data_IF_489762680892
#
_entry.id   IF_489762680892
#
_cell.length_a   1.000
_cell.length_b   1.000
_cell.length_c   1.000
_cell.angle_alpha   90.00
_cell.angle_beta   90.00
_cell.angle_gamma   90.00
#
_symmetry.space_group_name_H-M   'P 1'
#
loop_
_entity.id
_entity.type
_entity.pdbx_description
1 polymer ?
#
# COMPACT_ATOMS: atom_id res chain seq x y z
N UNK A 1 34.14 9.47 -46.48
CA UNK A 1 35.38 9.30 -45.71
C UNK A 1 35.74 9.27 -44.13
N UNK A 2 35.33 7.71 -43.60
CA UNK A 2 35.00 7.53 -42.36
C UNK A 2 36.86 7.66 -41.64
N UNK A 3 37.22 8.70 -40.67
CA UNK A 3 38.15 8.60 -40.12
C UNK A 3 38.14 7.97 -39.05
N UNK A 4 38.56 6.59 -38.89
CA UNK A 4 38.96 5.63 -37.97
C UNK A 4 40.11 6.27 -37.07
N UNK A 5 39.47 7.03 -36.23
CA UNK A 5 40.91 7.46 -34.97
C UNK A 5 41.56 5.93 -34.13
N UNK A 6 42.27 5.48 -34.73
CA UNK A 6 43.23 4.48 -34.00
C UNK A 6 43.28 4.85 -32.94
N UNK A 7 42.39 3.83 -31.56
CA UNK A 7 42.97 4.11 -30.24
C UNK A 7 44.50 4.24 -30.08
N UNK A 8 45.50 4.79 -29.08
CA UNK A 8 46.28 4.64 -29.02
C UNK A 8 46.92 3.08 -28.49
N UNK A 9 47.92 2.31 -29.16
CA UNK A 9 48.42 1.05 -29.17
C UNK A 9 49.22 1.41 -27.11
N UNK A 10 49.41 1.47 -26.67
CA UNK A 10 49.92 1.87 -24.98
C UNK A 10 48.63 1.56 -24.72
N UNK A 11 47.51 0.71 -24.73
CA UNK A 11 46.67 0.04 -23.52
C UNK A 11 47.71 -0.86 -22.92
N UNK A 12 48.08 -1.18 -21.62
CA UNK A 12 49.37 -2.28 -21.41
C UNK A 12 47.84 -3.19 -21.06
N UNK A 13 47.91 -4.01 -21.78
CA UNK A 13 46.90 -5.45 -21.60
C UNK A 13 47.20 -5.90 -19.96
N UNK A 14 48.47 -5.79 -19.33
CA UNK A 14 48.41 -6.66 -17.91
C UNK A 14 47.67 -5.72 -17.38
N UNK A 15 46.34 -6.22 -16.84
CA UNK A 15 45.28 -5.79 -15.80
C UNK A 15 46.37 -6.56 -14.42
N UNK A 16 47.07 -6.20 -13.78
CA UNK A 16 47.78 -6.44 -12.55
C UNK A 16 46.43 -6.81 -11.82
N UNK A 17 45.38 -7.40 -11.42
CA UNK A 17 44.56 -8.30 -10.68
C UNK A 17 45.47 -8.01 -9.17
N UNK A 18 44.89 -7.62 -8.26
CA UNK A 18 45.77 -8.14 -6.95
C UNK A 18 45.33 -9.27 -6.41
N UNK A 19 46.47 -10.02 -6.54
CA UNK A 19 46.92 -10.93 -5.27
C UNK A 19 46.03 -11.28 -4.71
N UNK A 20 45.64 -12.52 -4.43
CA UNK A 20 44.53 -12.94 -2.83
C UNK A 20 45.54 -12.46 -1.96
N UNK A 21 45.25 -11.11 -1.12
CA UNK A 21 45.77 -11.52 0.00
C UNK A 21 45.47 -12.33 1.05
N UNK A 22 46.54 -12.96 1.85
CA UNK A 22 46.70 -13.82 2.87
C UNK A 22 45.29 -13.00 4.15
N UNK A 23 44.45 -14.32 4.34
CA UNK A 23 43.25 -13.79 4.94
C UNK A 23 43.38 -12.78 5.86
N UNK A 24 42.98 -11.38 6.01
CA UNK A 24 42.40 -10.39 7.43
C UNK A 24 41.59 -10.85 8.05
N UNK A 25 41.74 -11.37 9.24
CA UNK A 25 41.40 -11.68 10.79
C UNK A 25 39.94 -10.74 11.01
N UNK A 26 39.07 -11.74 10.97
CA UNK A 26 37.83 -10.65 11.90
C UNK A 26 37.37 -9.50 11.84
N UNK A 27 36.41 -9.09 10.82
CA UNK A 27 35.41 -8.00 10.53
C UNK A 27 34.23 -8.22 10.13
N UNK A 28 32.96 -8.11 10.65
CA UNK A 28 32.00 -8.74 9.94
C UNK A 28 31.88 -8.10 9.02
N UNK A 29 31.78 -8.79 7.81
CA UNK A 29 30.79 -8.70 6.61
C UNK A 29 31.16 -9.76 5.13
N UNK A 30 30.86 -10.76 5.74
CA UNK A 30 30.92 -11.47 4.54
C UNK A 30 29.11 -11.22 4.07
N UNK A 31 29.21 -11.50 2.48
CA UNK A 31 27.80 -11.69 1.97
C UNK A 31 27.42 -12.97 2.14
N UNK A 32 27.17 -13.71 3.56
CA UNK A 32 26.25 -14.87 3.97
C UNK A 32 25.72 -15.25 2.45
N UNK A 33 25.93 -16.61 1.61
CA UNK A 33 25.06 -17.18 0.49
C UNK A 33 23.30 -16.44 1.23
N UNK A 34 22.55 -16.20 0.37
CA UNK A 34 20.99 -15.91 1.19
C UNK A 34 20.58 -17.74 1.64
N UNK A 35 20.31 -17.68 2.96
CA UNK A 35 19.40 -18.71 3.07
C UNK A 35 18.30 -18.89 2.32
N UNK A 36 18.06 -20.17 1.91
CA UNK A 36 16.85 -20.23 1.38
C UNK A 36 15.23 -19.66 1.17
N UNK A 37 15.29 -19.00 2.89
CA UNK A 37 14.65 -18.42 3.30
C UNK A 37 13.85 -16.95 2.77
N UNK A 38 15.59 -16.64 3.07
CA UNK A 38 15.77 -14.97 2.15
C UNK A 38 15.22 -14.68 0.69
N UNK A 39 15.06 -15.78 -0.26
CA UNK A 39 14.99 -15.76 -1.49
C UNK A 39 13.36 -15.29 -1.85
N UNK A 40 13.50 -13.87 -3.10
CA UNK A 40 12.36 -13.54 -2.92
C UNK A 40 11.16 -14.58 -3.65
N UNK A 41 12.03 -15.39 -4.38
CA UNK A 41 11.18 -16.61 -4.90
C UNK A 41 11.28 -17.87 -3.58
N UNK A 42 10.05 -18.34 -3.28
CA UNK A 42 10.52 -19.92 -2.69
C UNK A 42 11.22 -20.84 -3.74
N UNK A 43 12.64 -21.67 -3.03
CA UNK A 43 12.55 -22.65 -3.85
C UNK A 43 12.35 -23.80 -3.22
N UNK A 44 11.24 -24.78 -4.85
CA UNK A 44 11.20 -25.86 -4.90
C UNK A 44 12.26 -26.81 -4.65
N UNK A 45 12.50 -27.38 -3.15
CA UNK A 45 13.67 -28.60 -3.16
C UNK A 45 13.58 -29.37 -3.89
N UNK A 46 12.66 -29.83 -4.23
CA UNK A 46 12.15 -31.79 -5.13
C UNK A 46 12.73 -31.21 -6.51
N UNK A 47 12.17 -29.57 -7.07
CA UNK A 47 12.22 -30.06 -8.34
C UNK A 47 13.90 -29.24 -8.38
N UNK A 48 14.62 -28.86 -7.58
CA UNK A 48 15.67 -28.72 -7.39
C UNK A 48 16.62 -29.92 -7.43
N UNK A 49 16.25 -30.62 -6.74
CA UNK A 49 16.97 -32.00 -6.61
C UNK A 49 17.29 -32.75 -8.11
N UNK A 50 15.83 -32.72 -8.41
CA UNK A 50 15.50 -33.23 -10.12
C UNK A 50 16.37 -32.63 -11.09
N UNK A 51 16.14 -30.66 -11.11
CA UNK A 51 17.52 -30.40 -12.32
C UNK A 51 18.90 -30.76 -11.72
N UNK A 52 19.37 -30.96 -10.49
CA UNK A 52 20.93 -31.11 -10.20
C UNK A 52 21.36 -32.88 -10.29
N UNK A 53 20.11 -33.14 -10.28
CA UNK A 53 20.51 -34.82 -10.97
C UNK A 53 20.30 -34.85 -12.28
N UNK A 54 19.98 -33.93 -12.91
CA UNK A 54 19.80 -34.53 -14.82
C UNK A 54 20.61 -33.28 -15.39
N UNK A 55 21.67 -32.63 -14.44
CA UNK A 55 22.52 -31.67 -15.05
C UNK A 55 24.17 -32.08 -15.26
N UNK A 56 24.52 -31.32 -16.10
CA UNK A 56 26.23 -32.09 -16.53
C UNK A 56 27.35 -31.94 -15.34
N UNK A 57 27.74 -32.86 -14.62
CA UNK A 57 28.43 -32.85 -13.51
C UNK A 57 29.68 -31.65 -13.95
N UNK A 58 29.71 -31.52 -15.14
CA UNK A 58 31.41 -30.65 -15.49
C UNK A 58 30.54 -28.69 -15.05
N UNK A 59 29.52 -28.79 -15.00
CA UNK A 59 28.71 -27.55 -15.29
C UNK A 59 29.18 -26.84 -14.25
N UNK A 60 29.01 -25.00 -14.56
CA UNK A 60 29.27 -24.57 -13.05
C UNK A 60 27.94 -24.49 -12.64
N UNK A 61 27.64 -24.40 -11.18
CA UNK A 61 26.64 -24.25 -10.47
C UNK A 61 25.59 -22.98 -10.90
N UNK A 62 24.49 -22.82 -11.02
CA UNK A 62 23.79 -21.57 -10.96
C UNK A 62 23.74 -20.95 -9.93
N UNK A 63 24.33 -19.43 -9.80
CA UNK A 63 23.64 -19.15 -8.17
C UNK A 63 22.51 -19.30 -8.06
N UNK A 64 21.99 -19.31 -6.42
CA UNK A 64 21.11 -19.48 -5.92
C UNK A 64 19.57 -18.77 -6.36
N UNK A 65 19.84 -17.55 -6.92
CA UNK A 65 18.52 -16.16 -7.09
C UNK A 65 17.97 -17.24 -8.41
N UNK A 66 18.68 -17.37 -9.16
CA UNK A 66 18.34 -18.14 -10.44
C UNK A 66 18.12 -19.77 -10.41
N UNK A 67 18.44 -20.53 -9.70
CA UNK A 67 18.18 -21.43 -9.29
C UNK A 67 16.70 -21.53 -8.89
N UNK A 68 16.24 -20.53 -7.86
CA UNK A 68 15.31 -20.79 -7.01
C UNK A 68 13.94 -19.93 -8.54
N UNK A 69 14.14 -19.24 -9.57
CA UNK A 69 13.43 -18.93 -10.42
C UNK A 69 13.05 -20.23 -11.64
N UNK A 70 14.11 -21.06 -11.73
CA UNK A 70 14.42 -22.26 -12.61
C UNK A 70 13.42 -23.39 -11.76
N UNK A 71 13.21 -23.35 -10.98
CA UNK A 71 12.66 -24.54 -10.31
C UNK A 71 10.76 -24.62 -10.79
N UNK A 72 10.38 -22.99 -10.94
CA UNK A 72 9.07 -23.11 -11.15
C UNK A 72 8.46 -23.21 -12.65
N UNK A 73 7.56 -23.47 -12.84
CA UNK A 73 6.74 -23.49 -14.13
C UNK A 73 6.81 -21.92 -14.40
N UNK A 74 6.42 -21.58 -15.95
CA UNK A 74 6.21 -19.79 -16.57
C UNK A 74 5.09 -19.71 -15.80
N UNK A 75 3.74 -20.64 -15.81
CA UNK A 75 2.45 -20.00 -15.13
C UNK A 75 2.50 -20.16 -13.43
N UNK A 76 3.44 -20.88 -12.30
CA UNK A 76 3.67 -20.72 -11.61
C UNK A 76 4.67 -19.47 -11.12
N UNK A 77 5.65 -18.79 -12.13
CA UNK A 77 6.67 -18.18 -11.82
C UNK A 77 5.39 -16.49 -11.92
N UNK A 78 4.43 -16.33 -13.01
CA UNK A 78 3.55 -15.51 -13.21
C UNK A 78 2.36 -15.60 -12.08
N UNK A 79 2.03 -16.92 -11.36
CA UNK A 79 1.25 -16.62 -9.81
C UNK A 79 2.12 -15.64 -8.81
N UNK A 80 3.21 -16.37 -8.31
CA UNK A 80 3.92 -15.87 -7.71
C UNK A 80 4.15 -14.19 -7.77
N UNK A 81 4.74 -13.63 -9.28
CA UNK A 81 5.18 -12.62 -9.51
C UNK A 81 3.62 -11.79 -8.75
N UNK A 82 2.34 -12.34 -9.70
CA UNK A 82 0.92 -11.43 -9.55
C UNK A 82 1.21 -11.33 -7.51
N UNK A 83 1.70 -12.26 -6.90
CA UNK A 83 1.10 -12.39 -5.43
C UNK A 83 1.87 -11.16 -4.51
N UNK A 84 3.19 -10.91 -5.43
CA UNK A 84 4.41 -10.13 -4.76
C UNK A 84 3.87 -8.42 -5.07
N UNK A 85 3.56 -7.29 -4.19
CA UNK A 85 3.07 -6.07 -4.39
C UNK A 85 4.10 -5.34 -5.29
N UNK A 86 4.89 -5.60 -6.00
CA UNK A 86 6.14 -4.75 -6.85
C UNK A 86 5.68 -5.29 -8.15
N UNK A 87 5.08 -6.67 -8.59
CA UNK A 87 4.76 -6.61 -9.57
C UNK A 87 3.34 -7.36 -9.87
N UNK A 88 2.18 -6.83 -9.42
CA UNK A 88 1.09 -7.29 -9.22
C UNK A 88 -0.02 -6.45 -10.25
N UNK A 89 -0.20 -7.34 -11.37
CA UNK A 89 -1.29 -6.56 -11.94
C UNK A 89 -2.47 -6.65 -11.78
N UNK A 90 -3.23 -7.63 -10.74
CA UNK A 90 -4.48 -7.61 -10.57
C UNK A 90 -4.74 -7.86 -8.49
N UNK A 91 -5.39 -6.90 -8.45
CA UNK A 91 -5.52 -7.20 -6.69
C UNK A 91 -6.37 -8.42 -6.38
N UNK A 92 -7.46 -8.67 -7.48
CA UNK A 92 -8.08 -10.17 -7.10
C UNK A 92 -7.19 -11.60 -7.23
N UNK A 93 -5.56 -11.22 -7.86
CA UNK A 93 -5.00 -12.61 -8.21
C UNK A 93 -4.23 -12.41 -7.08
N UNK A 94 -3.91 -11.69 -6.16
CA UNK A 94 -3.09 -11.55 -5.68
C UNK A 94 -3.18 -12.15 -4.01
N UNK A 95 -4.24 -12.36 -3.99
CA UNK A 95 -5.05 -13.10 -2.35
C UNK A 95 -4.54 -14.48 -3.15
N UNK A 96 -3.93 -15.20 -1.79
CA UNK A 96 -3.70 -16.83 -1.69
C UNK A 96 -6.01 -17.59 -1.78
N UNK A 97 -5.73 -18.62 -1.63
CA UNK A 97 -6.93 -19.26 -1.42
C UNK A 97 -7.75 -19.15 0.25
N UNK A 98 -6.96 -18.55 1.01
CA UNK A 98 -7.71 -18.20 1.94
C UNK A 98 -7.56 -16.54 1.82
N UNK A 99 -7.71 -15.40 0.95
CA UNK A 99 -8.01 -14.00 1.22
C UNK A 99 -7.09 -13.43 1.67
N UNK A 100 -5.94 -14.11 1.28
CA UNK A 100 -4.94 -13.09 2.71
C UNK A 100 -3.87 -12.89 2.09
N UNK A 101 -3.08 -11.93 1.61
CA UNK A 101 -1.57 -11.48 1.45
C UNK A 101 -0.63 -11.17 2.34
N UNK A 102 0.19 -11.96 3.14
CA UNK A 102 0.83 -11.12 4.23
C UNK A 102 2.09 -9.68 3.78
N UNK A 103 2.31 -9.74 2.56
CA UNK A 103 3.05 -8.68 1.94
C UNK A 103 2.39 -7.35 1.98
N UNK A 104 0.91 -7.82 1.26
CA UNK A 104 -0.17 -6.71 1.08
C UNK A 104 -0.66 -6.17 2.26
N UNK A 105 -0.56 -6.83 3.39
CA UNK A 105 -1.38 -6.55 5.14
C UNK A 105 -0.20 -6.19 6.04
N UNK A 106 1.24 -6.39 5.44
CA UNK A 106 2.47 -5.46 5.94
C UNK A 106 2.42 -4.27 5.53
N UNK A 107 2.18 -4.19 4.42
CA UNK A 107 2.31 -2.48 3.29
C UNK A 107 1.36 -2.07 3.85
N UNK A 108 -0.19 -2.46 4.27
CA UNK A 108 -1.13 -1.73 4.84
C UNK A 108 -1.05 -1.43 6.07
N UNK A 109 -0.36 -2.17 6.97
CA UNK A 109 0.00 -1.71 8.12
C UNK A 109 1.12 -0.50 8.47
N UNK A 110 2.05 -0.83 7.37
CA UNK A 110 3.01 0.51 7.29
C UNK A 110 2.21 1.98 6.92
N UNK A 111 1.34 1.28 5.94
CA UNK A 111 0.09 2.66 5.75
C UNK A 111 -0.66 3.35 7.10
N UNK A 112 -0.49 2.83 7.74
CA UNK A 112 -2.06 2.80 8.70
C UNK A 112 -1.07 2.71 10.23
N UNK A 113 0.45 3.45 10.19
CA UNK A 113 1.36 2.94 11.52
C UNK A 113 0.94 4.86 11.78
N UNK A 114 1.28 4.93 13.38
CA UNK A 114 1.39 6.12 13.78
C UNK A 114 -0.27 5.80 14.74
N UNK A 115 -0.26 7.09 15.58
CA UNK A 115 -1.26 7.14 16.49
C UNK A 115 -2.58 7.40 16.20
N UNK A 116 -3.79 6.92 16.46
CA UNK A 116 -4.88 7.32 16.41
C UNK A 116 -5.42 8.78 15.57
N UNK A 117 -4.69 9.71 16.20
CA UNK A 117 -4.89 11.14 15.40
C UNK A 117 -4.21 10.97 14.09
N UNK A 118 -2.84 10.48 14.27
CA UNK A 118 -2.30 10.83 13.14
C UNK A 118 -2.78 10.23 11.68
N UNK A 119 -3.17 8.67 12.25
CA UNK A 119 -3.94 8.55 10.76
C UNK A 119 -5.46 8.64 10.29
N UNK A 120 -5.85 9.49 11.56
CA UNK A 120 -7.12 9.91 11.23
C UNK A 120 -6.81 11.35 10.56
N UNK A 121 -5.44 12.29 10.64
CA UNK A 121 -5.22 12.79 9.85
C UNK A 121 -4.37 12.81 8.03
N UNK A 122 -4.04 11.86 8.81
CA UNK A 122 -3.60 11.11 7.05
C UNK A 122 -4.56 11.02 6.14
N UNK A 123 -5.91 10.84 6.65
CA UNK A 123 -7.06 10.38 5.74
C UNK A 123 -8.49 11.83 5.10
N UNK A 124 -7.65 12.61 6.63
CA UNK A 124 -8.47 14.16 6.16
C UNK A 124 -7.30 14.57 4.81
N UNK A 125 -6.10 14.21 4.59
CA UNK A 125 -5.20 15.35 4.08
C UNK A 125 -5.53 14.60 2.38
N UNK A 126 -5.79 12.97 2.44
CA UNK A 126 -6.18 11.80 1.22
C UNK A 126 -7.16 12.70 0.97
N UNK A 127 -8.56 13.17 1.55
CA UNK A 127 -9.99 13.59 1.23
C UNK A 127 -9.19 15.40 0.41
N UNK A 128 -8.64 16.06 0.96
CA UNK A 128 -8.21 17.31 0.43
C UNK A 128 -7.99 17.28 -0.54
N UNK A 129 -7.21 16.38 -1.18
CA UNK A 129 -6.27 15.98 -2.46
C UNK A 129 -7.50 15.54 -3.06
N UNK A 130 -8.48 14.56 -3.23
CA UNK A 130 -9.40 14.38 -3.98
C UNK A 130 -10.28 15.33 -4.03
N UNK A 131 -10.54 16.25 -2.74
CA UNK A 131 -11.66 17.38 -3.19
C UNK A 131 -11.06 18.61 -4.12
N UNK A 132 -9.62 18.26 -3.64
CA UNK A 132 -8.97 19.59 -4.99
C UNK A 132 -9.30 19.24 -6.13
N UNK A 133 -8.99 17.67 -6.57
CA UNK A 133 -9.23 17.03 -8.13
C UNK A 133 -10.87 17.49 -8.28
N UNK A 134 -11.75 17.27 -7.36
CA UNK A 134 -13.15 17.38 -7.59
C UNK A 134 -13.67 15.98 -7.77
N UNK A 135 -13.05 14.84 -7.13
CA UNK A 135 -13.69 13.89 -7.13
C UNK A 135 -14.47 13.45 -5.96
N UNK A 136 -15.79 14.31 -5.72
CA UNK A 136 -16.07 14.76 -4.39
C UNK A 136 -17.18 12.96 -3.89
N UNK A 137 -16.83 11.80 -4.82
CA UNK A 137 -17.37 10.50 -3.98
C UNK A 137 -16.67 10.26 -3.13
N UNK A 138 -15.26 10.16 -3.93
CA UNK A 138 -14.09 9.58 -3.08
C UNK A 138 -13.38 10.59 -1.87
N UNK A 139 -13.60 11.79 -1.96
CA UNK A 139 -13.37 12.60 -0.70
C UNK A 139 -13.79 12.32 0.19
N UNK A 140 -15.55 11.67 0.12
CA UNK A 140 -16.41 11.79 1.48
C UNK A 140 -16.41 10.30 1.58
N UNK A 141 -15.53 9.43 0.86
CA UNK A 141 -15.07 8.43 1.90
C UNK A 141 -13.79 8.30 2.46
N UNK A 142 -13.17 8.86 1.78
CA UNK A 142 -11.58 9.16 2.94
C UNK A 142 -12.06 10.14 4.55
N UNK A 143 -13.31 11.15 4.06
CA UNK A 143 -13.13 11.28 5.16
C UNK A 143 -14.20 10.53 6.24
N UNK A 144 -14.81 9.97 6.06
CA UNK A 144 -15.64 9.17 6.41
C UNK A 144 -14.69 8.04 6.49
N UNK A 145 -13.82 7.51 6.33
CA UNK A 145 -12.75 6.54 6.45
C UNK A 145 -12.05 6.90 8.26
N UNK A 146 -11.67 8.16 8.05
CA UNK A 146 -10.98 9.25 8.68
C UNK A 146 -11.79 8.82 10.22
N UNK A 147 -13.14 9.36 9.99
CA UNK A 147 -14.53 9.76 11.16
C UNK A 147 -13.96 8.22 11.94
N UNK A 148 -14.49 7.01 11.29
CA UNK A 148 -14.56 5.93 11.33
C UNK A 148 -13.26 5.16 12.52
N UNK A 149 -12.28 5.81 12.30
CA UNK A 149 -10.87 5.23 13.03
C UNK A 149 -10.69 6.28 14.07
N UNK A 150 -11.50 7.61 13.94
CA UNK A 150 -11.61 8.11 15.85
C UNK A 150 -12.58 7.69 16.55
N UNK A 151 -13.80 6.83 15.99
CA UNK A 151 -15.20 6.59 16.86
C UNK A 151 -14.88 5.10 17.36
N UNK A 152 -14.25 4.36 16.08
CA UNK A 152 -13.80 3.02 16.46
C UNK A 152 -12.95 2.72 17.77
N UNK A 153 -14.25 1.94 18.54
CA UNK A 153 -13.50 1.78 20.18
C UNK A 153 -12.45 0.56 20.41
N UNK A 154 -12.31 -0.27 18.82
CA UNK A 154 -11.07 -0.94 18.39
C UNK A 154 -9.76 -0.61 18.88
N UNK A 155 -8.96 -0.43 20.01
CA UNK A 155 -7.49 -0.54 20.26
C UNK A 155 -6.30 -1.03 18.69
N UNK A 156 -5.75 -0.85 17.55
CA UNK A 156 -5.42 -1.11 16.68
C UNK A 156 -4.64 -0.10 16.29
N UNK A 157 -4.30 0.83 17.35
CA UNK A 157 -3.38 1.83 16.89
C UNK A 157 -2.42 1.75 17.87
N UNK A 158 -0.95 2.46 17.89
CA UNK A 158 0.10 2.74 18.93
C UNK A 158 -0.47 4.17 19.77
N UNK A 159 0.10 3.92 20.82
CA UNK A 159 -0.35 4.67 22.31
C UNK A 159 0.60 5.86 21.98
N UNK A 160 0.23 7.10 22.10
CA UNK A 160 0.40 8.09 21.98
C UNK A 160 1.31 8.49 23.25
N UNK A 161 3.40 8.79 22.93
CA UNK A 161 3.54 9.64 23.79
C UNK A 161 2.88 10.84 24.94
N UNK A 162 2.82 11.54 24.07
CA UNK A 162 1.96 12.85 24.59
C UNK A 162 0.06 12.34 24.63
N UNK A 163 -0.31 12.27 25.54
CA UNK A 163 -2.04 12.24 25.53
C UNK A 163 -2.96 13.41 25.09
N UNK A 164 -1.95 14.78 25.40
CA UNK A 164 -3.23 16.00 25.51
C UNK A 164 -2.61 16.51 23.58
N UNK A 165 -1.58 16.52 23.10
CA UNK A 165 -1.49 16.74 22.01
C UNK A 165 -1.78 15.94 21.22
N UNK A 166 -1.92 14.30 21.43
CA UNK A 166 -2.81 13.55 20.60
C UNK A 166 -4.52 13.72 20.78
N UNK A 167 -4.70 14.01 22.59
CA UNK A 167 -6.21 14.29 21.78
C UNK A 167 -6.89 15.66 21.43
N UNK A 168 -5.44 16.90 21.09
CA UNK A 168 -5.66 17.95 20.16
C UNK A 168 -5.91 17.72 18.94
N UNK A 169 -4.75 16.73 18.65
CA UNK A 169 -4.94 16.63 17.06
C UNK A 169 -6.28 15.61 16.84
N UNK A 170 -6.43 15.29 17.34
CA UNK A 170 -8.09 13.76 17.28
C UNK A 170 -8.92 14.93 16.86
N UNK A 171 -9.18 15.75 17.52
CA UNK A 171 -9.90 16.92 17.90
C UNK A 171 -10.65 17.47 16.33
N UNK A 172 -9.30 18.27 16.09
CA UNK A 172 -8.90 18.66 15.08
C UNK A 172 -9.26 18.36 14.03
N UNK A 173 -8.56 17.32 14.01
CA UNK A 173 -8.94 16.16 12.48
C UNK A 173 -10.20 15.49 12.64
N UNK A 174 -11.25 15.59 13.76
CA UNK A 174 -12.61 15.20 13.61
C UNK A 174 -13.44 16.35 13.06
N UNK A 175 -13.08 17.57 13.66
CA UNK A 175 -14.02 18.71 13.25
C UNK A 175 -13.52 19.18 11.50
N UNK A 176 -12.47 18.93 11.17
CA UNK A 176 -12.11 18.88 9.93
C UNK A 176 -12.81 17.94 9.44
N UNK A 177 -12.79 16.70 9.48
CA UNK A 177 -13.45 15.98 8.58
C UNK A 177 -14.78 15.64 8.72
N UNK A 178 -15.42 16.04 9.90
CA UNK A 178 -16.92 16.39 9.40
C UNK A 178 -17.39 17.67 8.22
N UNK A 179 -16.88 18.90 9.05
CA UNK A 179 -17.08 19.84 7.86
C UNK A 179 -16.64 19.38 6.65
N UNK A 180 -15.48 18.68 5.77
CA UNK A 180 -15.23 18.53 5.15
C UNK A 180 -16.33 17.62 4.57
N UNK A 181 -16.86 16.52 4.89
CA UNK A 181 -17.59 15.40 4.81
C UNK A 181 -19.12 16.43 4.22
N UNK A 182 -19.65 17.34 4.84
CA UNK A 182 -20.70 18.02 4.83
C UNK A 182 -20.67 19.00 3.38
N UNK A 183 -19.10 19.37 3.54
CA UNK A 183 -18.92 20.17 2.14
C UNK A 183 -18.99 19.39 1.19
N UNK A 184 -18.74 18.30 0.76
CA UNK A 184 -18.67 17.49 -0.50
C UNK A 184 -20.32 16.81 -0.51
N UNK A 185 -21.16 16.85 0.54
CA UNK A 185 -22.05 16.67 0.57
C UNK A 185 -23.10 17.52 -0.32
N UNK A 186 -22.81 18.94 -0.20
CA UNK A 186 -23.00 19.66 -0.43
C UNK A 186 -22.93 19.67 -2.08
N UNK A 187 -21.86 19.60 -2.27
CA UNK A 187 -20.89 19.69 -3.80
C UNK A 187 -22.02 18.29 -4.87
N UNK A 188 -22.15 17.33 -4.08
CA UNK A 188 -22.71 15.84 -4.52
C UNK A 188 -24.61 16.19 -4.92
N UNK A 189 -24.79 17.32 -4.77
CA UNK A 189 -26.29 18.01 -4.82
C UNK A 189 -27.13 16.64 -3.94
N UNK A 190 -26.59 16.05 -3.00
CA UNK A 190 -27.63 15.28 -2.26
C UNK A 190 -28.10 15.99 -1.26
N UNK A 191 -29.09 17.09 -1.22
CA UNK A 191 -30.04 17.67 0.28
C UNK A 191 -30.33 16.57 0.71
N UNK A 192 -29.09 16.18 1.96
CA UNK A 192 -29.22 15.27 3.41
C UNK A 192 -30.96 14.62 3.36
N UNK A 193 -30.42 12.94 2.90
CA UNK A 193 -31.70 12.62 4.73
C UNK A 193 -30.56 11.20 4.15
N UNK A 194 -29.16 11.03 4.76
CA UNK A 194 -28.86 9.91 5.69
C UNK A 194 -29.38 9.96 6.71
N UNK A 195 -31.28 8.97 6.68
CA UNK A 195 -31.10 8.64 8.08
C UNK A 195 -30.70 8.10 8.93
N UNK A 196 -29.77 7.41 8.58
CA UNK A 196 -28.63 6.99 9.69
C UNK A 196 -27.99 7.36 10.80
N UNK A 197 -27.82 9.20 10.33
CA UNK A 197 -26.87 9.56 11.64
C UNK A 197 -28.04 10.02 12.16
N UNK A 198 -28.90 10.31 12.51
CA UNK A 198 -29.97 10.74 13.67
C UNK A 198 -30.29 10.00 14.33
N UNK A 199 -29.93 8.76 14.33
CA UNK A 199 -29.90 7.44 15.73
C UNK A 199 -29.25 8.14 16.59
N UNK A 200 -28.50 9.04 17.25
CA UNK A 200 -27.88 9.11 18.27
C UNK A 200 -28.63 10.43 18.72
N UNK A 201 -29.39 11.53 18.51
CA UNK A 201 -30.16 12.18 19.15
C UNK A 201 -31.47 12.07 19.29
N UNK A 202 -32.02 11.95 20.27
CA UNK A 202 -33.62 11.66 20.70
C UNK A 202 -34.03 13.13 20.26
N UNK A 203 -34.47 13.53 19.42
CA UNK A 203 -34.73 15.03 18.96
C UNK A 203 -36.08 14.88 18.99
N UNK A 204 -37.25 14.98 19.78
CA UNK A 204 -38.44 15.25 19.92
C UNK A 204 -39.37 15.44 18.71
N UNK A 205 -40.72 14.74 17.72
CA UNK A 205 -40.92 14.61 16.96
C UNK A 205 -41.85 16.17 16.22
N UNK A 206 -41.41 17.25 16.86
CA UNK A 206 -42.76 18.25 16.37
C UNK A 206 -42.17 19.20 15.26
N UNK A 207 -40.87 19.34 15.08
CA UNK A 207 -40.37 20.28 14.17
C UNK A 207 -40.00 19.88 12.78
N UNK A 208 -40.76 18.83 12.19
CA UNK A 208 -40.36 18.22 10.65
C UNK A 208 -41.74 18.17 9.95
N UNK A 209 -42.68 18.91 9.57
CA UNK A 209 -43.50 19.43 9.06
C UNK A 209 -43.56 20.92 8.34
N UNK A 210 -42.49 21.61 8.24
CA UNK A 210 -42.80 22.96 8.27
C UNK A 210 -41.91 22.82 6.60
N UNK A 211 -41.59 22.03 6.08
CA UNK A 211 -40.26 22.35 4.74
C UNK A 211 -40.74 21.64 3.78
N UNK A 212 -41.95 21.25 3.28
CA UNK A 212 -42.64 20.66 2.34
C UNK A 212 -43.56 21.56 1.15
N UNK A 213 -43.78 22.53 2.04
CA UNK A 213 -44.91 23.50 1.01
C UNK A 213 -44.09 24.45 -0.09
N UNK A 214 -42.71 24.83 -0.57
CA UNK A 214 -42.52 25.36 -1.60
C UNK A 214 -42.25 25.10 -2.97
N UNK A 215 -42.68 23.93 -2.79
CA UNK A 215 -42.13 23.37 -4.78
C UNK A 215 -43.63 22.65 -5.15
N UNK A 216 -44.43 23.95 -5.95
CA UNK A 216 -45.23 23.11 -6.92
C UNK A 216 -45.73 24.72 -7.04
N UNK A 217 -45.50 25.54 -7.76
CA UNK A 217 -46.25 26.47 -8.21
C UNK A 217 -46.69 25.82 -10.08
N UNK A 218 -47.85 25.84 -9.94
CA UNK A 218 -48.88 24.97 -11.29
C UNK A 218 -50.08 26.51 -11.01
N UNK A 219 -50.09 27.03 -12.54
CA UNK A 219 -51.31 27.99 -12.87
C UNK A 219 -52.44 26.93 -12.90
N UNK A 220 -53.42 27.52 -12.92
CA UNK A 220 -54.73 27.04 -13.52
C UNK A 220 -55.94 27.86 -12.71
N UNK A 221 -56.80 29.27 -13.30
CA UNK A 221 -58.27 29.24 -13.45
C UNK A 221 -59.29 29.25 -12.50
N UNK A 222 -60.09 29.93 -12.48
CA UNK A 222 -60.93 30.86 -11.54
C UNK A 222 -61.19 31.97 -11.34
#
# INVERSE_FOLDING_TARGET
MGQIEELPDDYDESLNLPQPAPSPVEENNVPTPPTPEELPIPIKEDRLKDLNENADPLAPKMPPAMEAVSTHTTDELAEILNRTPLFMTDINKAYDEKGENVMLDAIRALQNEGTRGEVAQNFREQGNEAAREKRWIDAKEHYSKGIAVLVAKEDKWDKPEDEKEEAKLRREAEEACYINRALCNLELKFPVYDARLCRGFEAEPEECQGVLSVRHGAVCAG
#
